data_IF_870356097748
#
_entry.id   IF_870356097748
#
_cell.length_a   1.000
_cell.length_b   1.000
_cell.length_c   1.000
_cell.angle_alpha   90.00
_cell.angle_beta   90.00
_cell.angle_gamma   90.00
#
_symmetry.space_group_name_H-M   'P 1'
#
loop_
_entity.id
_entity.type
_entity.pdbx_description
1 polymer ?
#
# COMPACT_ATOMS: atom_id res chain seq x y z
N UNK A 1 -21.01 12.10 65.58
CA UNK A 1 -20.21 10.71 65.64
C UNK A 1 -20.53 10.02 64.26
N UNK A 2 -19.94 10.42 63.20
CA UNK A 2 -19.68 9.17 61.97
C UNK A 2 -21.17 9.42 61.32
N UNK A 3 -20.71 10.65 59.88
CA UNK A 3 -21.02 10.60 58.70
C UNK A 3 -20.47 9.17 57.75
N UNK A 4 -21.33 8.77 57.25
CA UNK A 4 -21.01 7.29 56.63
C UNK A 4 -21.35 7.84 54.60
N UNK A 5 -20.29 8.56 54.12
CA UNK A 5 -19.74 7.69 52.62
C UNK A 5 -20.61 7.34 51.73
N UNK A 6 -21.23 9.12 50.90
CA UNK A 6 -21.10 8.34 49.69
C UNK A 6 -19.87 7.73 48.86
N UNK A 7 -19.75 6.41 48.69
CA UNK A 7 -18.49 5.73 48.14
C UNK A 7 -19.27 4.78 47.30
N UNK A 8 -20.30 4.82 46.64
CA UNK A 8 -20.65 4.44 45.12
C UNK A 8 -20.90 4.57 43.59
N UNK A 9 -20.48 5.59 43.31
CA UNK A 9 -20.43 5.90 42.02
C UNK A 9 -19.23 6.69 41.62
N UNK A 10 -18.16 5.88 41.81
CA UNK A 10 -17.29 6.36 41.30
C UNK A 10 -16.25 4.88 40.27
N UNK A 11 -16.38 3.51 41.04
CA UNK A 11 -16.17 2.94 39.80
C UNK A 11 -16.58 2.46 38.62
N UNK A 12 -18.36 2.89 38.25
CA UNK A 12 -18.97 2.82 36.83
C UNK A 12 -18.61 3.99 36.01
N UNK A 13 -17.39 5.00 36.17
CA UNK A 13 -16.98 6.00 34.99
C UNK A 13 -16.09 5.15 34.44
N UNK A 14 -15.13 5.00 35.28
CA UNK A 14 -13.78 4.20 34.72
C UNK A 14 -13.87 2.67 33.55
N UNK A 15 -14.94 2.29 33.71
CA UNK A 15 -15.60 1.36 32.34
C UNK A 15 -16.24 1.67 31.08
N UNK A 16 -15.80 2.91 31.12
CA UNK A 16 -16.39 3.42 29.77
C UNK A 16 -15.18 3.94 29.14
N UNK A 17 -14.33 2.83 29.02
CA UNK A 17 -13.06 2.70 28.12
C UNK A 17 -13.46 2.28 27.06
N UNK A 18 -13.08 3.63 26.20
CA UNK A 18 -12.98 3.74 24.61
C UNK A 18 -13.06 2.53 23.90
N UNK A 19 -14.38 2.00 23.90
CA UNK A 19 -14.53 1.36 22.48
C UNK A 19 -14.50 2.52 21.28
N UNK A 20 -13.73 2.89 21.36
CA UNK A 20 -13.22 3.21 19.76
C UNK A 20 -13.27 1.58 19.06
N UNK A 21 -14.27 1.55 18.57
CA UNK A 21 -13.79 0.62 17.31
C UNK A 21 -12.78 0.31 16.51
N UNK A 22 -11.80 -0.67 16.89
CA UNK A 22 -10.83 -0.83 15.70
C UNK A 22 -11.05 -0.69 14.32
N UNK A 23 -11.50 0.20 13.73
CA UNK A 23 -12.09 -0.31 12.50
C UNK A 23 -10.44 -0.97 11.68
N UNK A 24 -10.38 -2.33 11.52
CA UNK A 24 -9.44 -3.21 11.00
C UNK A 24 -9.70 -3.24 9.62
N UNK A 25 -9.10 -2.07 8.71
CA UNK A 25 -9.68 -2.11 6.96
C UNK A 25 -8.86 -3.69 6.68
N UNK A 26 -9.37 -4.49 6.06
CA UNK A 26 -9.16 -5.71 5.58
C UNK A 26 -7.77 -5.37 4.72
N UNK A 27 -6.81 -6.80 4.76
CA UNK A 27 -5.56 -6.45 3.61
C UNK A 27 -6.06 -6.69 2.86
N UNK A 28 -5.08 -6.35 1.47
CA UNK A 28 -4.81 -7.11 0.26
C UNK A 28 -3.29 -7.05 -0.37
N UNK A 29 -2.71 -8.58 0.48
CA UNK A 29 -1.60 -8.75 0.47
C UNK A 29 -0.34 -8.63 -0.84
N UNK A 30 -1.52 -9.48 -1.81
CA UNK A 30 -0.77 -9.79 -2.65
C UNK A 30 -2.37 -10.09 -3.89
N UNK A 31 -1.35 -10.07 -4.97
CA UNK A 31 -2.28 -10.41 -6.75
C UNK A 31 -3.39 -10.70 -6.10
N UNK A 32 -4.50 -10.38 -6.88
CA UNK A 32 -6.37 -10.86 -6.83
C UNK A 32 -6.44 -10.94 -5.07
N UNK A 33 -5.55 -10.29 -3.67
CA UNK A 33 -6.24 -10.31 -3.01
C UNK A 33 -5.95 -11.84 -1.81
N UNK A 34 -6.37 -11.75 -0.79
CA UNK A 34 -6.25 -12.50 0.36
C UNK A 34 -6.53 -13.80 0.01
N UNK A 35 -7.54 -14.16 -0.75
CA UNK A 35 -7.96 -15.53 -1.49
C UNK A 35 -7.64 -15.50 -2.91
N UNK A 36 -6.92 -14.79 -3.49
CA UNK A 36 -6.50 -14.75 -4.78
C UNK A 36 -7.78 -14.61 -5.54
N UNK A 37 -9.23 -14.20 -5.25
CA UNK A 37 -9.86 -13.89 -6.31
C UNK A 37 -11.13 -13.22 -6.78
N UNK A 38 -10.43 -11.89 -6.20
CA UNK A 38 -10.15 -10.49 -6.93
C UNK A 38 -11.78 -10.21 -6.42
N UNK A 39 -11.81 -10.58 -5.02
CA UNK A 39 -13.64 -10.34 -4.24
C UNK A 39 -13.26 -9.43 -3.17
N UNK A 40 -13.53 -8.04 -3.32
CA UNK A 40 -13.23 -6.95 -2.14
C UNK A 40 -14.41 -7.63 -1.36
N UNK A 41 -14.30 -7.53 0.11
CA UNK A 41 -15.14 -8.34 1.49
C UNK A 41 -15.46 -7.17 2.29
N UNK A 42 -14.91 -6.02 2.35
CA UNK A 42 -15.29 -5.13 3.27
C UNK A 42 -16.46 -4.19 2.49
N UNK A 43 -17.03 -3.39 4.12
CA UNK A 43 -18.32 -2.79 3.94
C UNK A 43 -17.67 -1.53 3.78
N UNK A 44 -19.27 -0.71 3.65
CA UNK A 44 -18.64 0.66 3.76
C UNK A 44 -17.97 1.13 2.77
N UNK A 45 -18.14 0.77 1.70
CA UNK A 45 -17.87 1.72 0.69
C UNK A 45 -18.81 2.21 -0.01
N UNK A 46 -18.80 3.24 -0.43
CA UNK A 46 -19.78 4.49 -1.51
C UNK A 46 -19.77 3.90 -2.20
N UNK A 47 -21.30 3.69 -2.73
CA UNK A 47 -22.15 3.82 -4.12
C UNK A 47 -22.02 4.44 -5.04
N UNK A 48 -21.81 5.68 -4.43
CA UNK A 48 -21.62 6.74 -5.26
C UNK A 48 -20.37 7.96 -4.89
N UNK A 49 -19.87 8.59 -5.73
CA UNK A 49 -18.71 9.55 -5.37
C UNK A 49 -19.54 10.69 -5.02
N UNK A 50 -19.19 11.52 -4.64
CA UNK A 50 -18.95 12.87 -3.91
C UNK A 50 -19.18 13.41 -5.86
N UNK A 51 -19.50 14.69 -6.01
CA UNK A 51 -19.61 15.31 -7.20
C UNK A 51 -18.37 16.12 -7.22
N UNK A 52 -17.28 16.31 -6.47
CA UNK A 52 -16.33 16.55 -6.14
C UNK A 52 -14.83 15.50 -6.20
N UNK A 53 -15.27 14.36 -5.91
CA UNK A 53 -14.68 12.90 -6.12
C UNK A 53 -14.38 12.51 -4.49
N UNK A 54 -13.76 11.65 -4.38
CA UNK A 54 -13.45 10.99 -2.92
C UNK A 54 -11.69 12.23 -2.57
N UNK A 55 -11.76 12.69 -1.34
CA UNK A 55 -11.04 12.67 -0.43
C UNK A 55 -9.76 12.39 -1.24
N UNK A 56 -8.63 12.95 -1.30
CA UNK A 56 -7.34 12.99 -1.89
C UNK A 56 -6.62 12.81 -0.93
N UNK A 57 -6.35 11.67 0.64
CA UNK A 57 -5.63 11.47 1.80
C UNK A 57 -4.29 11.58 1.48
N UNK A 58 -3.37 11.62 0.31
CA UNK A 58 -2.13 11.54 0.43
C UNK A 58 -1.91 11.45 -1.24
N UNK A 59 -0.62 11.88 -1.22
CA UNK A 59 0.18 11.52 -2.51
C UNK A 59 1.61 11.24 -2.83
N UNK A 60 2.23 10.39 -3.51
CA UNK A 60 4.10 10.71 -3.22
C UNK A 60 4.45 9.89 -4.83
N UNK A 61 5.56 10.49 -5.13
CA UNK A 61 6.28 10.40 -6.45
C UNK A 61 6.69 9.07 -6.47
N UNK A 62 6.18 7.94 -7.54
CA UNK A 62 6.92 6.50 -7.81
C UNK A 62 7.73 6.86 -9.51
N UNK A 63 8.24 6.06 -9.52
CA UNK A 63 8.87 5.13 -10.66
C UNK A 63 7.62 4.69 -12.01
N UNK A 64 8.41 4.58 -12.77
CA UNK A 64 7.65 3.93 -13.71
C UNK A 64 7.66 2.31 -13.29
N UNK A 65 6.26 1.62 -13.64
CA UNK A 65 6.01 0.22 -13.49
C UNK A 65 4.34 -0.47 -13.77
N UNK A 66 4.86 -1.69 -13.79
CA UNK A 66 2.89 -2.05 -14.06
C UNK A 66 2.64 -2.80 -12.56
N UNK A 67 3.19 -3.01 -11.67
CA UNK A 67 2.54 -3.31 -10.71
C UNK A 67 1.89 -2.97 -9.60
N UNK A 68 0.62 -3.69 -9.51
CA UNK A 68 -0.14 -2.95 -8.49
C UNK A 68 0.31 -2.97 -7.25
N UNK A 69 -0.01 -2.18 -6.22
CA UNK A 69 0.28 -2.01 -4.71
C UNK A 69 -0.15 -3.45 -4.12
N UNK A 70 0.31 -3.55 -3.16
CA UNK A 70 -0.34 -4.64 -1.95
C UNK A 70 0.14 -4.14 -0.55
N UNK A 71 -1.18 -3.65 0.07
CA UNK A 71 -1.43 -3.35 1.27
C UNK A 71 -1.59 -4.48 2.51
N UNK A 72 -0.54 -4.61 3.10
CA UNK A 72 -0.72 -5.54 4.58
C UNK A 72 -0.21 -4.58 5.96
N UNK A 73 -0.69 -5.19 7.11
CA UNK A 73 -0.54 -4.77 8.44
C UNK A 73 -0.34 -2.87 8.60
N UNK A 74 -1.17 -2.57 7.60
CA UNK A 74 -1.69 -1.00 7.67
C UNK A 74 -0.19 0.04 7.10
N UNK A 75 0.52 -0.63 5.82
CA UNK A 75 1.20 -0.66 5.19
C UNK A 75 0.93 -0.68 3.70
N UNK A 76 1.79 0.17 2.98
CA UNK A 76 1.82 0.13 1.30
C UNK A 76 3.04 -0.61 0.46
N UNK A 77 2.83 -1.01 -0.30
CA UNK A 77 4.14 -1.90 -0.50
C UNK A 77 4.58 -1.74 -2.41
N UNK A 78 4.86 -0.62 -2.89
CA UNK A 78 4.93 -0.63 -4.51
C UNK A 78 6.14 -1.34 -4.45
N UNK A 79 6.12 -1.46 -6.26
CA UNK A 79 7.63 -1.85 -6.41
C UNK A 79 7.43 -0.58 -7.85
N UNK A 80 8.53 -0.09 -7.95
CA UNK A 80 8.90 0.75 -9.70
C UNK A 80 10.00 0.91 -9.92
N UNK A 81 10.60 0.91 -11.11
CA UNK A 81 11.92 1.38 -11.74
C UNK A 81 12.36 2.33 -12.13
N UNK A 82 13.47 3.41 -11.40
CA UNK A 82 13.83 4.36 -11.25
C UNK A 82 14.96 4.73 -12.85
N UNK A 83 14.95 5.29 -13.81
CA UNK A 83 15.34 5.36 -14.53
C UNK A 83 15.31 7.24 -15.49
N UNK A 84 16.36 7.51 -15.96
CA UNK A 84 16.54 8.90 -16.78
C UNK A 84 15.81 8.59 -18.10
N UNK A 85 15.64 7.30 -18.37
CA UNK A 85 14.96 6.97 -19.81
C UNK A 85 13.30 7.29 -20.30
N UNK A 86 12.82 7.52 -21.25
CA UNK A 86 11.84 7.85 -21.41
C UNK A 86 11.41 6.45 -21.97
N UNK A 87 10.99 5.76 -21.35
CA UNK A 87 10.26 4.72 -21.07
C UNK A 87 9.06 4.45 -22.27
N UNK A 88 8.67 5.52 -22.43
CA UNK A 88 7.27 5.53 -23.16
C UNK A 88 7.90 5.82 -24.52
N UNK A 89 8.71 6.19 -25.05
CA UNK A 89 9.50 6.64 -26.20
C UNK A 89 10.35 5.49 -26.54
N UNK A 90 10.82 4.71 -25.67
CA UNK A 90 11.29 3.32 -25.69
C UNK A 90 10.26 1.87 -26.32
N UNK A 91 9.21 2.15 -26.17
CA UNK A 91 8.28 0.96 -25.78
C UNK A 91 7.66 1.14 -27.43
N UNK A 92 8.83 -0.27 -27.90
CA UNK A 92 8.40 -1.30 -29.18
C UNK A 92 8.17 -2.49 -29.31
N UNK A 93 7.65 -3.03 -29.90
CA UNK A 93 7.52 -5.05 -29.77
C UNK A 93 9.21 -5.07 -30.43
N UNK A 94 9.60 -4.20 -31.33
CA UNK A 94 10.33 -5.01 -32.50
C UNK A 94 11.79 -4.34 -32.08
N UNK A 95 11.79 -3.86 -30.71
CA UNK A 95 12.93 -3.37 -30.10
C UNK A 95 13.28 -3.43 -28.75
N UNK A 96 14.78 -3.43 -28.40
CA UNK A 96 14.86 -4.11 -27.01
C UNK A 96 16.08 -3.03 -26.43
N UNK A 97 16.05 -1.37 -26.75
CA UNK A 97 17.34 -0.94 -26.24
C UNK A 97 17.86 -1.14 -24.78
N UNK A 98 19.26 -1.08 -24.53
CA UNK A 98 19.62 -1.25 -23.02
C UNK A 98 19.34 0.02 -22.78
N UNK A 99 18.63 0.13 -21.38
CA UNK A 99 18.73 1.16 -20.46
C UNK A 99 19.13 0.51 -19.17
N UNK A 100 19.87 1.76 -18.65
CA UNK A 100 20.09 1.48 -16.86
C UNK A 100 19.20 2.28 -16.62
N UNK A 101 19.38 1.47 -15.26
CA UNK A 101 18.26 2.20 -13.83
C UNK A 101 18.13 1.10 -12.66
N UNK A 102 17.29 1.19 -12.17
CA UNK A 102 17.21 0.78 -10.60
C UNK A 102 15.43 0.38 -10.35
N UNK A 103 15.42 -0.99 -10.29
CA UNK A 103 14.35 -1.44 -9.18
C UNK A 103 14.28 -0.78 -8.28
N UNK A 104 12.90 -0.65 -7.47
CA UNK A 104 12.96 -0.23 -6.37
C UNK A 104 11.64 -0.39 -5.87
N UNK A 105 11.46 -1.09 -4.44
CA UNK A 105 10.83 -1.52 -3.56
C UNK A 105 10.17 -0.77 -2.83
N UNK A 106 9.11 0.11 -2.66
CA UNK A 106 8.81 1.25 -1.26
C UNK A 106 7.80 0.07 -0.15
N UNK A 107 8.04 0.95 1.07
CA UNK A 107 6.75 0.60 2.28
C UNK A 107 6.48 1.55 2.85
N UNK A 108 5.35 2.24 2.36
CA UNK A 108 4.65 3.34 3.27
C UNK A 108 3.55 3.15 4.09
N UNK A 109 3.82 4.04 5.05
CA UNK A 109 2.85 4.07 5.86
C UNK A 109 1.13 4.34 5.09
N UNK A 110 0.26 3.43 5.19
CA UNK A 110 -1.07 3.70 4.68
C UNK A 110 -1.74 4.51 4.89
N UNK A 111 -2.25 5.15 5.82
CA UNK A 111 -2.42 6.19 6.07
C UNK A 111 -2.09 7.76 5.79
N UNK A 112 -0.66 7.73 5.96
CA UNK A 112 -0.07 9.50 5.71
C UNK A 112 0.84 8.60 4.30
N UNK A 113 1.11 8.33 3.81
CA UNK A 113 1.69 7.73 2.59
C UNK A 113 3.65 8.28 2.85
N UNK A 114 3.54 8.08 4.00
CA UNK A 114 5.33 8.36 4.23
C UNK A 114 6.11 7.06 4.05
N UNK A 115 7.22 7.36 3.84
CA UNK A 115 8.28 6.18 3.13
C UNK A 115 8.53 5.40 5.31
N UNK A 116 7.98 4.43 5.07
CA UNK A 116 8.76 3.43 6.13
C UNK A 116 10.25 3.06 5.73
N UNK A 117 10.30 2.64 4.63
CA UNK A 117 11.26 2.14 4.39
C UNK A 117 11.80 1.67 2.76
N UNK A 118 12.60 1.62 2.30
CA UNK A 118 12.84 1.30 0.56
C UNK A 118 14.02 0.45 0.41
N UNK A 119 14.12 -0.67 -0.70
CA UNK A 119 14.69 -1.38 -0.87
C UNK A 119 14.80 -1.13 -2.25
N UNK A 120 16.32 -1.12 -3.19
CA UNK A 120 16.54 -0.92 -4.19
C UNK A 120 17.99 -1.52 -5.37
N UNK A 121 18.06 -2.17 -6.33
CA UNK A 121 19.33 -2.37 -6.83
C UNK A 121 19.34 -2.12 -8.09
N UNK A 122 20.74 -2.37 -9.00
CA UNK A 122 20.60 -1.69 -9.88
C UNK A 122 20.16 -2.90 -11.12
N UNK A 123 19.51 -2.35 -12.31
CA UNK A 123 18.94 -3.33 -13.12
C UNK A 123 18.91 -2.99 -14.35
N UNK A 124 19.64 -3.40 -15.22
CA UNK A 124 19.47 -3.08 -16.43
C UNK A 124 18.19 -4.12 -17.28
N UNK A 125 17.84 -2.82 -17.97
CA UNK A 125 16.53 -3.39 -19.22
C UNK A 125 17.05 -3.55 -20.45
N UNK A 126 16.74 -4.45 -20.77
CA UNK A 126 16.84 -4.60 -22.81
C UNK A 126 15.04 -5.23 -22.97
N UNK A 127 14.40 -5.09 -22.51
CA UNK A 127 12.82 -5.37 -22.47
C UNK A 127 12.06 -4.37 -23.54
N UNK A 128 11.27 -5.22 -24.41
CA UNK A 128 10.61 -3.92 -25.41
C UNK A 128 9.43 -3.10 -25.22
N UNK A 129 9.43 -3.17 -23.92
CA UNK A 129 8.31 -2.38 -23.02
C UNK A 129 8.77 -2.00 -21.40
N UNK A 130 9.92 -1.26 -21.34
CA UNK A 130 10.45 -0.92 -20.15
C UNK A 130 10.11 0.03 -19.14
N UNK A 131 8.77 0.12 -18.89
CA UNK A 131 8.53 1.35 -17.48
C UNK A 131 8.69 0.68 -16.47
N UNK A 132 8.79 -0.94 -16.17
CA UNK A 132 9.11 -1.35 -15.13
C UNK A 132 8.74 -2.59 -14.32
N UNK A 133 8.73 -2.95 -13.51
CA UNK A 133 8.40 -4.10 -12.83
C UNK A 133 6.92 -5.01 -12.98
N UNK A 134 6.32 -5.52 -12.89
CA UNK A 134 5.36 -6.20 -13.40
C UNK A 134 4.41 -7.20 -12.50
N UNK A 135 4.76 -7.83 -11.46
CA UNK A 135 4.12 -8.20 -10.44
C UNK A 135 4.02 -7.69 -9.18
N UNK A 136 2.75 -7.42 -9.01
CA UNK A 136 2.46 -6.95 -7.29
C UNK A 136 3.30 -7.49 -6.64
N UNK A 137 3.73 -7.02 -5.40
CA UNK A 137 4.41 -7.68 -4.47
C UNK A 137 3.33 -8.49 -3.67
N UNK A 138 3.96 -9.53 -3.03
CA UNK A 138 3.40 -10.30 -2.12
C UNK A 138 3.91 -10.29 -0.81
N UNK A 139 2.91 -10.04 0.09
CA UNK A 139 3.16 -9.83 1.46
C UNK A 139 2.97 -11.04 2.33
N UNK A 140 3.93 -11.86 3.32
CA UNK A 140 3.20 -13.11 3.62
C UNK A 140 4.21 -13.51 4.72
N UNK A 141 3.45 -13.54 6.36
CA UNK A 141 4.70 -13.71 7.93
C UNK A 141 5.77 -12.65 7.77
N UNK A 142 5.22 -11.18 7.82
CA UNK A 142 6.00 -10.40 7.84
C UNK A 142 7.10 -10.14 6.80
N UNK A 143 6.89 -10.64 5.80
CA UNK A 143 7.93 -11.02 4.34
C UNK A 143 7.57 -10.03 3.19
N UNK A 144 8.31 -9.36 2.74
CA UNK A 144 7.93 -8.59 1.50
C UNK A 144 8.44 -9.80 -0.10
N UNK A 145 7.80 -9.91 -0.92
CA UNK A 145 8.10 -10.75 -1.91
C UNK A 145 8.23 -9.90 -3.41
N UNK A 146 8.99 -9.69 -4.02
CA UNK A 146 8.99 -9.04 -5.09
C UNK A 146 9.92 -9.87 -6.46
N UNK A 147 9.21 -9.20 -7.59
CA UNK A 147 9.96 -10.51 -8.86
C UNK A 147 10.07 -9.02 -9.79
N UNK A 148 11.00 -8.92 -10.48
CA UNK A 148 11.34 -7.61 -11.10
C UNK A 148 10.61 -7.77 -12.47
N UNK A 149 11.40 -6.96 -13.65
CA UNK A 149 10.63 -7.04 -14.75
C UNK A 149 11.22 -7.83 -15.84
#
# INVERSE_FOLDING_TARGET
>A
MRSRSARFNLLAVVLSLNLTGLASADDWPQWMGPKRDSVWRETGIIDKFPEAGPPVLWRIKIGGGYAGPAVADGRVYVADYLTEADTKKLSNPGSRPPIDGEERVLCLDAKTGKEIWTHRYACKYSISYPAGPRCTPTVHQGKVYVLGA
#
